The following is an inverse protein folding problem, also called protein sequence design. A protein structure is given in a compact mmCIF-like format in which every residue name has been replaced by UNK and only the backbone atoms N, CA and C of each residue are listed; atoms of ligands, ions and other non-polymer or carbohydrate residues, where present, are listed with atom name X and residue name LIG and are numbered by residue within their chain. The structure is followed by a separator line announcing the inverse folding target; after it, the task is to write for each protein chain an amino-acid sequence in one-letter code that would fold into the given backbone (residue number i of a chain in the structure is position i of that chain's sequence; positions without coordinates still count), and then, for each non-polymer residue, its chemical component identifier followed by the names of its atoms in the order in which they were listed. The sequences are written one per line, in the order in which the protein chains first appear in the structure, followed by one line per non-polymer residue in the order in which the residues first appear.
data_IF_101248950687
#
_entry.id   IF_101248950687
#
_cell.length_a   1.000
_cell.length_b   1.000
_cell.length_c   1.000
_cell.angle_alpha   90.00
_cell.angle_beta   90.00
_cell.angle_gamma   90.00
#
_symmetry.space_group_name_H-M   'P 1'
#
loop_
_entity.id
_entity.type
_entity.pdbx_description
1 polymer ?
#
# COMPACT_ATOMS: atom_id res chain seq x y z
N UNK A 1 -9.04 -2.42 15.12
CA UNK A 1 -9.41 -2.11 13.26
C UNK A 1 -8.67 -2.19 13.14
N UNK A 2 -7.75 -2.99 11.97
CA UNK A 2 -6.46 -3.15 10.84
C UNK A 2 -6.80 -1.84 9.61
N UNK A 3 -5.87 -0.89 9.94
CA UNK A 3 -5.81 0.02 9.19
C UNK A 3 -4.61 0.13 7.95
N UNK A 4 -4.77 -0.82 7.30
CA UNK A 4 -3.83 -1.30 6.20
C UNK A 4 -3.55 0.16 5.10
N UNK A 5 -2.07 0.29 4.66
CA UNK A 5 -1.82 1.33 4.18
C UNK A 5 -1.77 1.55 2.26
N UNK A 6 -2.52 1.99 1.53
CA UNK A 6 -2.44 1.58 0.44
C UNK A 6 -0.49 1.87 -0.16
N UNK A 7 -0.10 0.83 -0.96
CA UNK A 7 1.20 0.67 -1.21
C UNK A 7 1.05 0.12 -2.29
N UNK A 8 2.09 1.13 -3.53
CA UNK A 8 2.34 0.96 -4.98
C UNK A 8 3.77 0.01 -4.91
N UNK A 9 3.19 -1.20 -6.13
CA UNK A 9 4.32 -2.22 -6.54
C UNK A 9 5.30 -1.84 -7.12
N UNK A 10 6.43 -2.21 -7.22
CA UNK A 10 7.67 -1.20 -7.82
C UNK A 10 8.20 -2.54 -8.70
N UNK A 11 8.55 -3.54 -7.63
CA UNK A 11 8.92 -5.06 -8.10
C UNK A 11 8.36 -6.12 -7.72
N UNK A 12 8.26 -7.03 -8.31
CA UNK A 12 7.43 -8.40 -8.16
C UNK A 12 8.64 -9.56 -7.97
N UNK A 13 8.46 -10.30 -7.13
CA UNK A 13 9.29 -11.89 -6.84
C UNK A 13 8.72 -12.86 -6.77
N UNK A 14 9.10 -13.96 -6.31
CA UNK A 14 8.28 -15.47 -5.72
C UNK A 14 7.80 -15.02 -4.27
N UNK A 15 7.01 -14.62 -4.14
CA UNK A 15 6.02 -14.40 -3.01
C UNK A 15 6.64 -13.29 -2.19
N UNK A 16 7.00 -12.36 -2.46
CA UNK A 16 7.08 -10.97 -2.21
C UNK A 16 7.49 -10.26 -3.10
N UNK A 17 7.25 -8.31 -3.01
CA UNK A 17 7.17 -7.59 -3.72
C UNK A 17 8.02 -6.50 -3.17
N UNK A 18 8.60 -5.44 -3.99
CA UNK A 18 8.85 -4.58 -3.80
C UNK A 18 8.14 -3.47 -3.62
N UNK A 19 7.54 -2.31 -2.11
CA UNK A 19 6.68 -1.20 -3.01
C UNK A 19 6.67 -0.41 -2.06
N UNK A 20 6.31 0.80 -2.43
CA UNK A 20 6.33 2.25 -2.04
C UNK A 20 5.57 2.85 -1.17
N UNK A 21 5.80 3.02 0.01
CA UNK A 21 4.63 4.06 0.88
C UNK A 21 5.37 5.30 1.36
N UNK A 22 4.60 6.04 1.05
CA UNK A 22 4.75 7.52 1.29
C UNK A 22 6.30 7.59 1.05
N UNK A 23 6.99 7.17 -0.02
CA UNK A 23 8.30 7.95 -0.65
C UNK A 23 9.36 7.09 -0.14
N UNK A 24 9.20 5.85 0.65
CA UNK A 24 10.06 4.94 1.81
C UNK A 24 9.49 3.41 0.66
N UNK A 25 10.79 2.79 0.20
CA UNK A 25 10.66 1.54 -0.12
C UNK A 25 10.74 0.29 0.92
N UNK A 26 9.80 -1.10 0.78
CA UNK A 26 9.96 -2.00 1.56
C UNK A 26 9.88 -2.61 0.61
N UNK A 27 9.92 -4.08 1.19
CA UNK A 27 9.71 -5.60 0.55
C UNK A 27 8.36 -6.31 1.52
N UNK A 28 7.56 -6.69 1.04
CA UNK A 28 6.68 -7.06 1.75
C UNK A 28 6.18 -8.51 1.03
N UNK A 29 5.16 -9.31 1.94
CA UNK A 29 5.15 -10.84 1.21
C UNK A 29 3.79 -10.51 0.63
N UNK A 30 3.46 -11.37 -0.94
CA UNK A 30 2.17 -11.02 -1.43
C UNK A 30 1.56 -12.78 -1.53
N UNK A 31 1.71 -13.03 -0.71
CA UNK A 31 1.28 -14.56 -0.56
C UNK A 31 0.04 -15.35 0.10
N UNK A 32 -0.67 -13.68 0.24
CA UNK A 32 -2.10 -13.41 0.85
C UNK A 32 -2.94 -13.38 -0.51
N UNK A 33 -2.46 -12.71 -1.69
CA UNK A 33 -3.08 -12.55 -2.67
C UNK A 33 -2.60 -12.96 -4.34
N UNK A 34 -3.14 -13.18 -5.17
CA UNK A 34 -2.46 -13.44 -6.58
C UNK A 34 -2.53 -12.43 -7.43
N UNK A 35 -1.73 -12.36 -8.66
CA UNK A 35 -1.72 -11.96 -9.76
C UNK A 35 -1.18 -10.51 -9.53
N UNK A 36 -0.21 -10.63 -8.98
CA UNK A 36 0.65 -9.32 -8.34
C UNK A 36 1.07 -8.72 -9.63
N UNK A 37 1.08 -7.62 -10.04
CA UNK A 37 1.96 -6.70 -11.12
C UNK A 37 2.36 -5.61 -10.70
N UNK A 38 4.11 -5.36 -11.13
CA UNK A 38 4.17 -3.84 -10.81
C UNK A 38 3.33 -2.77 -11.62
N UNK A 39 3.43 -1.67 -10.93
CA UNK A 39 2.61 -0.34 -10.73
C UNK A 39 1.06 -0.80 -10.25
N UNK A 40 0.54 -1.71 -9.82
CA UNK A 40 -0.81 -2.10 -8.85
C UNK A 40 -0.38 -1.60 -7.72
N UNK A 41 -1.77 -1.37 -7.16
CA UNK A 41 -1.99 -1.08 -5.63
C UNK A 41 -2.57 -1.60 -4.43
N UNK A 42 -1.82 -2.20 -3.23
CA UNK A 42 -1.93 -3.12 -2.70
C UNK A 42 -2.46 -2.71 -1.17
N UNK A 43 -3.18 -2.64 -0.57
CA UNK A 43 -3.11 -2.62 1.29
C UNK A 43 -2.44 -3.75 1.67
N UNK A 44 -1.12 -3.09 2.42
CA UNK A 44 -0.83 -3.66 3.15
C UNK A 44 -0.44 -3.26 4.84
N UNK A 45 -0.63 -4.46 4.86
CA UNK A 45 -0.78 -4.65 6.47
C UNK A 45 0.31 -5.56 7.38
N UNK A 46 0.77 -4.97 8.62
CA UNK A 46 2.02 -5.91 9.23
C UNK A 46 2.82 -7.02 8.10
N UNK A 47 3.28 -6.25 6.98
CA UNK A 47 4.19 -6.63 6.32
C UNK A 47 3.61 -7.42 4.59
N UNK A 48 2.11 -7.14 5.14
CA UNK A 48 1.40 -8.26 4.25
C UNK A 48 1.02 -7.60 3.41
N UNK A 49 0.85 -7.78 2.25
CA UNK A 49 -0.20 -7.06 1.00
C UNK A 49 -1.95 -8.05 1.70
N UNK A 50 -2.90 -7.47 1.57
CA UNK A 50 -3.73 -8.34 2.26
C UNK A 50 -5.05 -8.22 0.88
N UNK A 51 -5.21 -7.01 -0.22
CA UNK A 51 -6.02 -6.90 -0.60
C UNK A 51 -5.19 -5.92 -1.86
N UNK A 52 -5.64 -6.16 -3.15
CA UNK A 52 -5.72 -5.36 -4.10
C UNK A 52 -6.51 -4.37 -4.01
N UNK A 53 -5.90 -2.76 -4.75
CA UNK A 53 -6.32 -1.60 -4.48
C UNK A 53 -6.49 -1.10 -6.52
N UNK A 54 -7.71 -0.39 -7.14
CA UNK A 54 -7.66 0.35 -7.98
C UNK A 54 -6.73 1.69 -7.69
N UNK A 55 -6.46 2.19 -8.47
CA UNK A 55 -5.66 3.41 -8.47
C UNK A 55 -6.45 4.37 -7.66
N UNK A 56 -7.42 5.02 -8.24
CA UNK A 56 -8.41 5.49 -7.87
C UNK A 56 -8.38 5.40 -6.29
N UNK A 57 -9.07 4.05 -5.99
CA UNK A 57 -9.42 3.88 -4.60
C UNK A 57 -8.22 4.17 -3.67
N UNK A 58 -6.68 3.81 -4.26
CA UNK A 58 -5.71 4.28 -3.46
C UNK A 58 -5.28 5.76 -3.61
N UNK A 59 -5.91 6.31 -4.34
CA UNK A 59 -5.33 8.28 -4.07
C UNK A 59 -6.46 8.43 -3.29
N UNK A 60 -7.80 8.32 -3.46
CA UNK A 60 -8.78 8.43 -2.40
C UNK A 60 -8.63 8.11 -0.88
N UNK A 61 -8.06 6.79 -0.57
CA UNK A 61 -7.36 6.81 0.78
C UNK A 61 -6.45 7.70 0.97
N UNK A 62 -5.59 7.41 0.03
CA UNK A 62 -3.96 8.64 0.57
C UNK A 62 -4.18 10.16 1.22
N UNK A 63 -5.62 10.39 -0.21
CA UNK A 63 -6.10 11.76 -0.21
C UNK A 63 -7.04 11.98 1.41
N UNK A 64 -7.53 10.75 1.91
CA UNK A 64 -7.95 10.45 3.70
C UNK A 64 -6.90 10.87 4.45
N UNK A 65 -5.88 9.90 4.27
CA UNK A 65 -5.10 9.97 5.32
C UNK A 65 -4.20 11.08 5.40
N UNK A 66 -3.88 12.31 4.27
CA UNK A 66 -3.06 13.39 4.25
C UNK A 66 -4.13 14.68 4.69
N UNK A 67 -5.77 14.43 4.48
CA UNK A 67 -6.41 15.19 5.56
C UNK A 67 -6.57 15.38 6.98
N UNK A 68 -6.76 13.86 7.25
CA UNK A 68 -6.06 13.39 8.71
C UNK A 68 -5.15 13.28 9.16
N UNK A 69 -4.12 13.88 8.84
CA UNK A 69 -2.64 14.70 9.05
C UNK A 69 -2.81 16.10 9.45
N UNK A 70 -3.48 16.43 8.36
CA UNK A 70 -3.62 18.06 8.80
C UNK A 70 -4.52 18.71 9.37
N UNK A 71 -5.34 17.74 9.65
CA UNK A 71 -6.32 18.47 10.74
C UNK A 71 -5.86 18.11 11.62
N UNK A 72 -5.23 17.57 12.25
CA UNK A 72 -4.37 16.97 13.97
C UNK A 72 -2.88 18.31 13.71
N UNK A 73 -2.82 18.28 12.48
CA UNK A 73 -1.97 19.24 12.62
C UNK A 73 -0.16 18.55 13.56
N UNK A 74 -0.30 17.76 12.82
CA UNK A 74 1.50 16.57 13.22
C UNK A 74 2.73 17.05 12.31
N UNK A 75 3.24 17.55 13.01
CA UNK A 75 4.37 18.21 12.83
C UNK A 75 5.54 17.25 13.16
#
# INVERSE_FOLDING_TARGET
MCLGVPAKILETGDGSAVVEVGGVRREISVMLIDDVSVGEWVIVHAGFAIEKLSEEAAEQTLALFREIADAYQIH
#
